data_IF_540165587276
#
_entry.id   IF_540165587276
#
_cell.length_a   1.000
_cell.length_b   1.000
_cell.length_c   1.000
_cell.angle_alpha   90.00
_cell.angle_beta   90.00
_cell.angle_gamma   90.00
#
_symmetry.space_group_name_H-M   'P 1'
#
loop_
_entity.id
_entity.type
_entity.pdbx_description
1 polymer ?
#
# COMPACT_ATOMS: atom_id res chain seq x y z
N UNK A 1 4.86 -4.68 8.46
CA UNK A 1 3.15 -5.03 8.45
C UNK A 1 2.95 -6.34 7.58
N UNK A 2 1.94 -7.03 7.94
CA UNK A 2 1.42 -7.43 6.77
C UNK A 2 -0.29 -7.02 7.02
N UNK A 3 -0.77 -6.22 5.57
CA UNK A 3 -1.83 -5.56 5.64
C UNK A 3 -2.73 -6.44 4.31
N UNK A 4 -4.34 -6.39 4.90
CA UNK A 4 -5.16 -6.72 3.86
C UNK A 4 -5.81 -5.55 3.20
N UNK A 5 -5.45 -5.46 2.06
CA UNK A 5 -5.98 -4.46 1.52
C UNK A 5 -7.20 -4.26 0.97
N UNK A 6 -7.69 -5.83 0.65
CA UNK A 6 -8.76 -6.32 -0.32
C UNK A 6 -9.02 -5.30 -1.85
N UNK A 7 -10.25 -4.84 -1.84
CA UNK A 7 -10.60 -4.09 -3.02
C UNK A 7 -10.11 -2.97 -3.08
N UNK A 8 -9.24 -1.73 -3.49
CA UNK A 8 -8.72 -0.97 -3.33
C UNK A 8 -9.28 0.02 -3.93
N UNK A 9 -9.53 1.83 -3.40
CA UNK A 9 -9.95 2.76 -3.63
C UNK A 9 -9.11 3.44 -4.19
N UNK A 10 -8.74 4.19 -5.52
CA UNK A 10 -7.67 4.93 -5.83
C UNK A 10 -7.87 6.52 -5.71
N UNK A 11 -6.81 7.44 -5.02
CA UNK A 11 -7.23 8.52 -5.07
C UNK A 11 -5.62 8.90 -5.74
N UNK A 12 -5.43 10.50 -6.31
CA UNK A 12 -4.74 11.39 -6.53
C UNK A 12 -4.45 12.70 -5.98
N UNK A 13 -5.28 13.04 -5.25
CA UNK A 13 -5.44 14.32 -4.74
C UNK A 13 -5.83 14.18 -2.83
N UNK A 14 -5.01 14.66 -1.96
CA UNK A 14 -5.18 15.17 -0.80
C UNK A 14 -6.64 15.15 -0.55
N UNK A 15 -6.91 14.38 0.70
CA UNK A 15 -8.41 14.41 1.42
C UNK A 15 -8.25 13.92 2.75
N UNK A 16 -8.04 14.74 3.54
CA UNK A 16 -8.03 14.42 5.21
C UNK A 16 -9.18 14.50 6.05
N UNK A 17 -10.40 14.26 4.86
CA UNK A 17 -11.55 14.34 5.50
C UNK A 17 -12.23 12.82 5.74
N UNK A 18 -10.80 11.74 5.22
CA UNK A 18 -11.07 10.63 5.17
C UNK A 18 -11.28 9.95 6.27
N UNK A 19 -12.86 8.83 6.60
CA UNK A 19 -12.47 8.20 7.26
C UNK A 19 -12.62 6.55 7.70
N UNK A 20 -13.07 6.35 5.93
CA UNK A 20 -13.16 4.49 5.62
C UNK A 20 -13.22 4.96 4.30
N UNK A 21 -12.81 3.69 3.55
CA UNK A 21 -13.35 3.57 2.03
C UNK A 21 -14.96 4.05 1.42
N UNK A 22 -14.99 4.57 0.33
CA UNK A 22 -16.29 4.10 -0.37
C UNK A 22 -16.66 2.60 -0.37
N UNK A 23 -18.21 2.74 -0.63
CA UNK A 23 -19.14 1.86 -0.56
C UNK A 23 -18.22 0.54 -1.70
N UNK A 24 -18.23 -0.85 -0.95
CA UNK A 24 -17.52 -1.83 -1.95
C UNK A 24 -15.68 -1.64 -2.05
N UNK A 25 -15.45 -0.85 -1.27
CA UNK A 25 -14.12 -1.15 -0.76
C UNK A 25 -13.71 -1.88 0.28
N UNK A 26 -12.31 -1.35 0.27
CA UNK A 26 -11.61 -2.53 1.72
C UNK A 26 -10.41 -1.25 2.24
N UNK A 27 -10.03 -0.60 1.29
CA UNK A 27 -8.67 0.18 1.30
C UNK A 27 -8.70 1.60 0.63
N UNK A 28 -8.36 2.52 0.91
CA UNK A 28 -7.66 3.33 -0.22
C UNK A 28 -6.44 3.48 -0.61
N UNK A 29 -5.71 3.75 -1.42
CA UNK A 29 -4.60 4.08 -1.59
C UNK A 29 -4.43 5.29 -2.39
N UNK A 30 -3.85 5.95 -1.88
CA UNK A 30 -3.15 7.28 -2.39
C UNK A 30 -1.80 7.23 -3.34
N UNK A 31 -2.28 7.26 -5.32
CA UNK A 31 -1.30 6.51 -5.51
C UNK A 31 -0.40 7.42 -6.05
N UNK A 32 0.81 7.39 -5.69
CA UNK A 32 2.55 8.27 -6.16
C UNK A 32 2.52 8.13 -7.85
N UNK A 33 3.51 9.31 -7.49
CA UNK A 33 4.21 9.27 -8.89
C UNK A 33 4.73 8.12 -9.47
N UNK A 34 5.36 7.38 -8.16
CA UNK A 34 6.36 6.12 -8.03
C UNK A 34 5.79 5.02 -7.88
N UNK A 35 5.94 4.15 -7.56
CA UNK A 35 5.96 2.86 -7.21
C UNK A 35 6.72 1.84 -7.69
N UNK A 36 7.25 0.82 -6.38
CA UNK A 36 8.10 -0.18 -7.07
C UNK A 36 7.96 -0.87 -8.30
N UNK A 37 8.95 -1.51 -9.07
CA UNK A 37 8.37 -2.04 -9.72
C UNK A 37 7.43 -3.85 -9.45
N UNK A 38 6.43 -3.89 -9.99
CA UNK A 38 5.67 -5.12 -9.58
C UNK A 38 6.25 -6.29 -10.63
N UNK A 39 6.99 -6.44 -11.21
CA UNK A 39 7.98 -7.51 -12.13
C UNK A 39 8.58 -8.36 -10.94
N UNK A 40 9.45 -6.81 -10.02
CA UNK A 40 10.40 -7.83 -8.81
C UNK A 40 9.52 -7.81 -7.78
N UNK A 41 8.26 -7.89 -7.49
CA UNK A 41 7.46 -8.28 -6.85
C UNK A 41 7.62 -10.03 -6.29
N UNK A 42 8.40 -10.15 -4.73
CA UNK A 42 8.11 -11.63 -4.40
C UNK A 42 6.97 -11.91 -3.48
N UNK A 43 6.75 -12.93 -3.09
CA UNK A 43 5.87 -13.61 -2.19
C UNK A 43 6.92 -14.06 -0.92
N UNK A 44 6.17 -14.40 -0.19
CA UNK A 44 6.37 -14.97 1.31
C UNK A 44 5.25 -15.54 2.44
N UNK A 45 5.55 -16.63 2.53
CA UNK A 45 4.00 -17.73 3.34
C UNK A 45 4.23 -17.47 4.41
N UNK A 46 3.30 -16.72 5.16
CA UNK A 46 2.84 -16.74 6.62
C UNK A 46 1.74 -17.03 7.18
N UNK A 47 1.72 -18.21 7.95
CA UNK A 47 0.47 -18.99 8.44
C UNK A 47 -0.54 -19.64 7.35
N UNK A 48 0.24 -19.79 6.09
CA UNK A 48 -0.45 -20.71 4.91
C UNK A 48 -0.96 -19.91 3.92
N UNK A 49 -1.02 -18.21 4.26
CA UNK A 49 -1.50 -17.13 3.62
C UNK A 49 0.20 -16.60 2.64
N UNK A 50 -0.20 -16.61 1.16
CA UNK A 50 0.52 -15.79 0.43
C UNK A 50 0.83 -14.12 0.52
N UNK A 51 1.97 -13.09 0.94
CA UNK A 51 2.26 -12.44 1.12
C UNK A 51 3.13 -11.61 0.48
N UNK A 52 2.57 -10.80 -0.64
CA UNK A 52 3.29 -10.15 -1.83
C UNK A 52 4.49 -9.22 -0.83
N UNK A 53 5.63 -8.90 -0.82
CA UNK A 53 6.73 -8.04 -0.61
C UNK A 53 7.42 -7.75 -1.76
N UNK A 54 7.20 -5.94 -1.82
CA UNK A 54 7.48 -5.07 -3.05
C UNK A 54 9.18 -4.84 -2.78
N UNK A 55 10.16 -5.58 -4.00
CA UNK A 55 11.29 -5.54 -4.08
C UNK A 55 11.82 -5.06 -5.07
N UNK A 56 11.16 -4.33 -5.59
CA UNK A 56 11.38 -3.78 -7.52
C UNK A 56 12.24 -2.23 -7.04
N UNK A 57 12.80 -1.57 -7.67
CA UNK A 57 13.32 -0.46 -7.64
C UNK A 57 11.96 0.34 -8.73
N UNK A 58 11.97 1.79 -7.65
CA UNK A 58 10.67 2.38 -8.04
C UNK A 58 10.66 2.85 -9.35
N UNK A 59 9.40 2.75 -10.10
CA UNK A 59 9.31 3.00 -11.94
C UNK A 59 8.25 4.30 -11.56
N UNK A 60 8.25 4.98 -12.81
CA UNK A 60 6.97 5.73 -12.86
C UNK A 60 5.70 5.28 -13.22
N UNK A 61 4.52 5.59 -12.59
CA UNK A 61 3.17 4.78 -12.73
C UNK A 61 2.47 5.98 -13.57
N UNK A 62 1.11 5.77 -13.91
CA UNK A 62 0.58 5.94 -14.99
C UNK A 62 -0.41 8.04 -14.08
N UNK A 63 -0.05 7.91 -12.92
CA UNK A 63 -0.86 8.93 -12.13
C UNK A 63 0.53 10.29 -11.83
N UNK A 64 0.97 10.52 -12.95
CA UNK A 64 2.01 11.66 -12.67
C UNK A 64 1.61 13.00 -12.27
N UNK A 65 0.35 13.17 -12.48
CA UNK A 65 0.09 14.41 -12.11
C UNK A 65 -0.58 14.26 -10.51
N UNK A 66 -0.59 13.18 -9.67
CA UNK A 66 -0.44 12.93 -8.47
C UNK A 66 0.00 14.07 -7.79
N UNK A 67 -0.62 14.73 -6.30
CA UNK A 67 -0.31 15.55 -5.64
C UNK A 67 0.90 14.26 -4.66
N UNK A 68 0.70 12.99 -4.84
CA UNK A 68 1.69 12.04 -3.75
C UNK A 68 2.99 11.84 -4.89
N UNK A 69 3.85 11.79 -4.33
CA UNK A 69 5.29 11.28 -5.03
C UNK A 69 5.45 10.05 -4.91
N UNK A 70 5.18 9.51 -4.06
CA UNK A 70 5.08 7.87 -3.42
C UNK A 70 3.80 7.43 -2.82
N UNK A 71 3.14 6.47 -3.01
CA UNK A 71 2.23 5.75 -2.60
C UNK A 71 1.49 5.51 -1.08
N UNK A 72 0.57 6.27 -0.63
CA UNK A 72 -0.13 5.96 0.93
C UNK A 72 -0.84 4.78 0.68
N UNK A 73 -0.66 3.50 1.28
CA UNK A 73 -1.44 2.42 1.81
C UNK A 73 -2.55 2.76 2.62
N UNK A 74 -3.51 2.70 2.66
CA UNK A 74 -4.88 3.57 4.00
C UNK A 74 -5.59 2.01 3.87
N UNK A 75 -5.71 1.69 5.27
CA UNK A 75 -5.99 1.09 5.95
C UNK A 75 -7.42 1.58 6.88
N UNK A 76 -8.67 1.44 7.46
CA UNK A 76 -9.55 1.96 8.49
C UNK A 76 -9.80 0.76 9.58
N UNK A 77 -9.39 -0.64 9.88
CA UNK A 77 -9.68 -0.94 10.89
C UNK A 77 -8.02 -1.50 11.38
N UNK A 78 -8.05 -1.91 12.26
CA UNK A 78 -7.34 -2.05 12.72
C UNK A 78 -6.78 -3.60 12.50
N UNK A 79 -7.50 -4.11 12.42
CA UNK A 79 -7.91 -5.70 12.61
C UNK A 79 -7.07 -6.25 10.78
N UNK A 80 -7.16 -5.02 9.94
CA UNK A 80 -6.25 -5.67 8.57
C UNK A 80 -4.95 -5.04 8.27
N UNK A 81 -4.51 -4.97 9.70
CA UNK A 81 -2.91 -4.83 9.58
C UNK A 81 -2.23 -6.10 11.02
N UNK A 82 -1.12 -6.03 10.47
CA UNK A 82 -0.72 -7.28 11.59
C UNK A 82 0.70 -7.43 11.43
N UNK A 83 1.28 -6.38 12.53
CA UNK A 83 3.16 -6.30 12.68
C UNK A 83 3.60 -8.10 12.80
N UNK A 84 4.54 -7.81 11.69
CA UNK A 84 5.20 -8.92 11.66
C UNK A 84 6.88 -9.40 11.69
N UNK A 85 7.19 -8.09 11.63
CA UNK A 85 8.82 -7.46 11.62
C UNK A 85 9.21 -6.27 12.28
N UNK A 86 10.61 -6.27 13.31
CA UNK A 86 10.92 -5.03 13.67
C UNK A 86 12.45 -4.81 13.25
N UNK A 87 12.28 -3.76 12.57
CA UNK A 87 13.97 -3.28 12.05
C UNK A 87 14.53 -2.47 13.33
N UNK A 88 15.52 -2.57 13.65
CA UNK A 88 16.96 -1.92 13.99
C UNK A 88 17.75 -1.28 12.78
N UNK A 89 17.47 -0.25 12.87
CA UNK A 89 18.36 0.39 11.91
C UNK A 89 19.60 1.07 12.40
N UNK A 90 20.88 1.81 11.88
CA UNK A 90 21.48 2.69 12.13
C UNK A 90 21.42 3.83 11.07
N UNK A 91 21.44 5.52 11.18
CA UNK A 91 21.29 6.63 10.48
C UNK A 91 22.49 7.40 10.62
#
# INVERSE_FOLDING_TARGET
NEVALGKEHTITSDDSSLKKPPANFDSIVARGQTEPDPKDDTSITIEGKKIIVPAGKPIKTTYTSSSFAQSEYLVYKEDQCRIRYMLKMQF
#
